data_IF_995941682298
#
_entry.id   IF_995941682298
#
_cell.length_a   1.000
_cell.length_b   1.000
_cell.length_c   1.000
_cell.angle_alpha   90.00
_cell.angle_beta   90.00
_cell.angle_gamma   90.00
#
_symmetry.space_group_name_H-M   'P 1'
#
loop_
_entity.id
_entity.type
_entity.pdbx_description
1 polymer ?
#
# COMPACT_ATOMS: atom_id res chain seq x y z
N UNK A 1 -13.93 -5.52 -19.01
CA UNK A 1 -13.17 -6.27 -18.36
C UNK A 1 -11.63 -5.73 -17.76
N UNK A 2 -11.34 -5.21 -16.76
CA UNK A 2 -9.96 -4.36 -16.74
C UNK A 2 -8.86 -5.55 -16.38
N UNK A 3 -8.10 -6.13 -17.18
CA UNK A 3 -7.04 -6.36 -17.51
C UNK A 3 -6.06 -6.38 -16.65
N UNK A 4 -5.83 -5.56 -15.69
CA UNK A 4 -4.94 -4.54 -14.85
C UNK A 4 -4.48 -5.78 -13.78
N UNK A 5 -2.66 -5.50 -13.80
CA UNK A 5 -2.46 -6.16 -12.77
C UNK A 5 -2.96 -5.67 -11.15
N UNK A 6 -3.17 -6.59 -10.62
CA UNK A 6 -3.12 -6.13 -9.14
C UNK A 6 -1.71 -6.68 -8.22
N UNK A 7 -1.48 -5.88 -7.21
CA UNK A 7 -0.92 -6.00 -6.14
C UNK A 7 -1.14 -6.11 -4.77
N UNK A 8 -1.18 -7.55 -4.58
CA UNK A 8 -2.09 -8.06 -2.84
C UNK A 8 -1.14 -8.57 -2.11
N UNK A 9 -1.35 -8.21 -1.10
CA UNK A 9 -0.88 -8.41 0.54
C UNK A 9 -1.82 -10.06 1.34
N UNK A 10 -1.21 -10.66 0.83
CA UNK A 10 -1.99 -11.65 2.19
C UNK A 10 -0.79 -12.12 2.80
N UNK A 11 -1.17 -12.07 4.33
CA UNK A 11 -0.65 -12.42 5.59
C UNK A 11 0.33 -13.29 5.75
N UNK A 12 1.57 -13.57 5.80
CA UNK A 12 2.29 -14.83 6.13
C UNK A 12 1.58 -16.05 6.95
N UNK A 13 0.68 -16.20 7.81
CA UNK A 13 0.20 -16.80 8.00
C UNK A 13 -0.83 -17.75 7.58
N UNK A 14 -0.96 -16.60 6.40
CA UNK A 14 -1.92 -18.06 5.19
C UNK A 14 -1.22 -18.02 4.01
N UNK A 15 0.12 -18.54 3.89
CA UNK A 15 0.71 -18.51 2.84
C UNK A 15 0.68 -19.71 2.32
N UNK A 16 0.12 -20.80 3.36
CA UNK A 16 -0.03 -22.48 2.95
C UNK A 16 -1.63 -22.46 1.79
N UNK A 17 -2.26 -21.51 2.34
CA UNK A 17 -3.74 -21.40 1.68
C UNK A 17 -3.67 -19.76 0.37
N UNK A 18 -2.25 -19.59 0.33
CA UNK A 18 -2.58 -18.48 -0.35
C UNK A 18 -3.29 -19.04 -1.88
N UNK A 19 -2.72 -20.40 -2.34
CA UNK A 19 -3.34 -20.96 -3.67
C UNK A 19 -4.96 -20.66 -3.70
N UNK A 20 -5.80 -21.33 -2.48
CA UNK A 20 -6.94 -21.16 -2.47
C UNK A 20 -7.81 -19.45 -2.28
N UNK A 21 -6.69 -18.94 -1.45
CA UNK A 21 -7.47 -17.47 -1.34
C UNK A 21 -7.36 -16.60 -2.76
N UNK A 22 -6.41 -17.02 -3.66
CA UNK A 22 -6.05 -16.52 -4.92
C UNK A 22 -7.45 -17.60 -5.77
N UNK A 23 -7.80 -18.11 -6.01
CA UNK A 23 -8.52 -19.15 -6.19
C UNK A 23 -9.87 -18.15 -6.24
N UNK A 24 -10.35 -18.44 -4.78
CA UNK A 24 -11.33 -18.21 -4.31
C UNK A 24 -11.39 -16.45 -4.71
N UNK A 25 -10.69 -15.66 -5.14
CA UNK A 25 -10.68 -14.33 -5.53
C UNK A 25 -10.92 -13.48 -6.89
N UNK A 26 -11.02 -15.40 -7.66
CA UNK A 26 -11.20 -15.00 -9.24
C UNK A 26 -9.38 -14.71 -9.30
N UNK A 27 -8.61 -14.57 -8.95
CA UNK A 27 -7.42 -14.47 -9.37
C UNK A 27 -6.07 -14.88 -10.14
N UNK A 28 -5.30 -14.86 -10.77
CA UNK A 28 -4.11 -15.80 -11.42
C UNK A 28 -3.40 -15.15 -11.12
N UNK A 29 -2.45 -15.42 -10.33
CA UNK A 29 -1.02 -15.60 -9.66
C UNK A 29 0.43 -15.23 -11.16
N UNK A 30 0.24 -14.03 -11.23
CA UNK A 30 1.83 -13.62 -12.22
C UNK A 30 3.21 -13.64 -11.30
N UNK A 31 3.25 -13.30 -10.38
CA UNK A 31 4.61 -13.45 -9.89
C UNK A 31 4.73 -13.17 -8.06
N UNK A 32 5.03 -13.84 -7.45
CA UNK A 32 5.68 -13.30 -6.00
C UNK A 32 6.20 -12.25 -5.69
N UNK A 33 5.96 -11.40 -5.06
CA UNK A 33 6.99 -10.13 -4.53
C UNK A 33 7.43 -10.14 -3.47
N UNK A 34 8.74 -10.15 -3.03
CA UNK A 34 8.96 -10.54 -1.27
C UNK A 34 8.62 -11.37 -0.61
N UNK A 35 8.22 -11.37 0.75
CA UNK A 35 7.33 -12.54 1.46
C UNK A 35 6.17 -12.34 1.29
N UNK A 36 5.14 -11.33 1.32
CA UNK A 36 3.75 -11.66 1.31
C UNK A 36 3.22 -10.89 0.10
N UNK A 37 4.05 -10.50 -0.47
CA UNK A 37 2.95 -9.63 -2.04
C UNK A 37 2.41 -10.40 -2.98
N UNK A 38 1.80 -10.89 -3.77
CA UNK A 38 1.06 -11.45 -4.98
C UNK A 38 0.90 -10.56 -6.23
N UNK A 39 1.78 -10.47 -6.79
CA UNK A 39 1.29 -9.63 -8.54
C UNK A 39 0.32 -10.69 -8.93
N UNK A 40 -0.64 -10.32 -9.44
CA UNK A 40 -2.43 -11.03 -9.75
C UNK A 40 -2.96 -10.39 -10.75
N UNK A 41 -3.77 -11.24 -11.99
CA UNK A 41 -4.98 -10.50 -12.83
C UNK A 41 -5.77 -11.07 -11.89
N UNK A 42 -6.77 -9.96 -11.51
CA UNK A 42 -8.41 -10.56 -11.31
C UNK A 42 -8.92 -10.68 -12.15
N UNK A 43 -9.73 -11.10 -12.10
CA UNK A 43 -11.19 -11.28 -13.24
C UNK A 43 -12.21 -10.39 -12.92
N UNK A 44 -12.41 -9.82 -11.64
CA UNK A 44 -13.30 -9.02 -11.39
C UNK A 44 -12.69 -8.18 -10.28
N UNK A 45 -12.20 -7.27 -10.42
CA UNK A 45 -11.38 -6.18 -8.91
C UNK A 45 -12.41 -6.06 -8.01
N UNK A 46 -13.52 -6.60 -7.92
CA UNK A 46 -14.51 -5.90 -6.96
C UNK A 46 -14.27 -7.39 -6.18
N UNK A 47 -13.86 -8.41 -6.59
CA UNK A 47 -13.91 -9.58 -5.32
C UNK A 47 -12.83 -9.11 -4.32
N UNK A 48 -11.86 -8.19 -4.42
CA UNK A 48 -11.08 -7.45 -3.48
C UNK A 48 -11.94 -7.13 -2.41
N UNK A 49 -13.29 -6.42 -2.40
CA UNK A 49 -14.28 -6.21 -1.03
C UNK A 49 -15.23 -7.04 -1.02
N UNK A 50 -15.27 -7.49 -2.18
CA UNK A 50 -17.06 -8.37 -1.70
C UNK A 50 -17.13 -9.48 -2.06
N UNK A 51 -15.85 -10.42 -2.17
CA UNK A 51 -15.40 -11.85 -2.10
C UNK A 51 -15.45 -11.96 -0.49
N UNK A 52 -16.00 -13.72 0.00
CA UNK A 52 -15.44 -14.00 1.48
C UNK A 52 -14.03 -13.99 1.43
N UNK A 53 -13.32 -14.19 -0.17
CA UNK A 53 -12.06 -14.38 -0.08
C UNK A 53 -11.38 -13.18 0.38
N UNK A 54 -11.84 -12.16 0.68
CA UNK A 54 -11.53 -10.35 0.68
C UNK A 54 -11.09 -10.57 1.84
N UNK A 55 -11.26 -11.07 3.09
CA UNK A 55 -10.89 -10.83 4.63
C UNK A 55 -9.70 -11.42 4.39
N UNK A 56 -8.92 -12.58 4.01
CA UNK A 56 -7.25 -12.85 4.02
C UNK A 56 -6.65 -11.86 3.18
N UNK A 57 -7.23 -10.58 2.54
CA UNK A 57 -6.25 -9.56 1.63
C UNK A 57 -6.15 -8.82 2.77
N UNK A 58 -5.07 -7.77 3.16
CA UNK A 58 -4.43 -7.18 4.58
C UNK A 58 -4.52 -6.13 3.71
N UNK A 59 -3.98 -5.70 2.19
CA UNK A 59 -3.63 -4.83 1.62
C UNK A 59 -3.54 -5.00 0.06
N UNK A 60 -3.92 -4.15 -0.33
CA UNK A 60 -4.39 -4.02 -2.11
C UNK A 60 -4.10 -2.59 -3.11
N UNK A 61 -3.67 -3.20 -3.90
CA UNK A 61 -3.53 -1.87 -5.35
C UNK A 61 -2.98 -1.87 -6.44
N UNK A 62 -4.39 -1.49 -7.22
CA UNK A 62 -4.14 -1.53 -8.94
C UNK A 62 -2.46 -1.18 -9.37
N UNK A 63 -2.19 -1.75 -9.83
CA UNK A 63 -0.31 -1.58 -10.12
C UNK A 63 -0.37 -0.69 -11.55
N UNK A 64 -0.87 0.08 -11.53
CA UNK A 64 -0.48 0.99 -12.90
C UNK A 64 0.73 1.71 -13.47
N UNK A 65 1.70 1.17 -12.63
CA UNK A 65 3.05 1.40 -12.85
C UNK A 65 3.96 0.50 -12.10
N UNK A 66 4.32 -0.59 -13.26
CA UNK A 66 5.55 -1.09 -13.06
C UNK A 66 7.18 -1.67 -13.65
N UNK A 67 8.00 -1.36 -13.22
CA UNK A 67 9.11 -0.74 -13.21
C UNK A 67 9.93 -2.15 -12.70
N UNK A 68 9.99 -2.74 -13.08
CA UNK A 68 10.76 -4.64 -12.51
C UNK A 68 12.04 -4.84 -13.33
N UNK A 69 13.14 -4.12 -12.05
CA UNK A 69 14.21 -3.67 -12.07
C UNK A 69 14.96 -4.15 -11.38
N UNK A 70 16.13 -3.99 -10.78
CA UNK A 70 17.37 -4.38 -9.63
C UNK A 70 17.65 -2.83 -8.98
N UNK A 71 17.11 -2.26 -8.48
CA UNK A 71 17.13 -0.24 -7.67
C UNK A 71 18.79 -0.82 -7.81
N UNK A 72 19.38 -1.66 -6.82
CA UNK A 72 20.44 -2.14 -6.22
C UNK A 72 21.47 -1.47 -7.34
N UNK A 73 21.42 -2.15 -8.69
CA UNK A 73 22.32 -2.05 -9.43
C UNK A 73 22.17 -0.94 -10.42
N UNK A 74 21.38 -0.57 -10.59
CA UNK A 74 20.76 0.96 -11.31
C UNK A 74 21.11 2.26 -10.50
N UNK A 75 21.92 2.99 -11.88
CA UNK A 75 22.56 4.39 -11.34
C UNK A 75 21.12 5.09 -11.53
N UNK A 76 21.05 6.21 -11.01
CA UNK A 76 20.34 7.35 -10.92
C UNK A 76 18.89 6.42 -10.50
N UNK A 77 18.76 5.55 -10.09
CA UNK A 77 17.16 4.89 -10.00
C UNK A 77 16.03 5.60 -9.48
N UNK A 78 16.83 6.65 -7.94
CA UNK A 78 15.64 7.60 -7.30
C UNK A 78 15.17 8.45 -8.61
N UNK A 79 16.00 9.27 -9.71
CA UNK A 79 16.13 10.44 -10.26
C UNK A 79 15.28 10.10 -11.67
N UNK A 80 15.05 8.43 -11.84
CA UNK A 80 14.36 8.28 -13.58
C UNK A 80 13.06 7.36 -12.62
N UNK A 81 13.04 7.02 -11.64
CA UNK A 81 11.52 6.54 -10.41
C UNK A 81 10.74 7.73 -10.53
N UNK A 82 11.57 8.63 -9.56
CA UNK A 82 10.71 10.21 -9.35
C UNK A 82 9.97 10.86 -11.03
N UNK A 83 11.17 10.89 -11.74
CA UNK A 83 10.62 11.58 -13.30
C UNK A 83 9.60 10.51 -13.67
N UNK A 84 9.42 9.05 -13.58
CA UNK A 84 8.57 8.50 -14.28
C UNK A 84 7.24 8.42 -13.36
N UNK A 85 7.21 8.56 -12.28
CA UNK A 85 5.90 8.60 -11.46
C UNK A 85 5.52 9.86 -11.90
N UNK A 86 6.46 11.53 -11.99
CA UNK A 86 5.65 12.22 -12.57
C UNK A 86 4.78 12.30 -13.86
N UNK A 87 5.52 12.00 -14.72
CA UNK A 87 5.73 11.69 -15.96
C UNK A 87 3.93 10.62 -16.14
N UNK A 88 3.34 9.84 -14.91
CA UNK A 88 2.57 9.20 -15.06
C UNK A 88 1.31 9.54 -14.49
N UNK A 89 1.67 10.16 -12.79
CA UNK A 89 0.87 10.40 -11.75
C UNK A 89 0.69 11.71 -11.54
N UNK A 90 1.74 12.71 -11.70
CA UNK A 90 1.81 13.94 -11.53
C UNK A 90 0.35 15.00 -12.17
N UNK A 91 -0.36 14.71 -13.01
CA UNK A 91 -1.93 15.24 -13.61
C UNK A 91 -2.79 14.58 -13.08
N UNK A 92 -2.96 13.05 -12.22
CA UNK A 92 -4.14 12.57 -11.87
C UNK A 92 -4.21 13.14 -10.13
N UNK A 93 -3.56 14.09 -9.74
CA UNK A 93 -3.99 14.58 -8.72
C UNK A 93 -3.98 14.33 -7.48
N UNK A 94 -3.23 13.29 -6.85
CA UNK A 94 -3.31 11.97 -5.49
C UNK A 94 -3.38 13.27 -4.58
N UNK A 95 -4.26 13.03 -3.42
CA UNK A 95 -4.18 14.06 -2.30
C UNK A 95 -2.96 13.40 -1.78
N UNK A 96 -1.78 12.67 -1.82
CA UNK A 96 -1.26 12.19 -1.33
C UNK A 96 0.08 11.29 -1.89
N UNK A 97 1.24 11.16 -1.62
CA UNK A 97 2.17 10.21 -2.38
C UNK A 97 2.52 9.58 -0.94
N UNK A 98 2.56 8.26 -1.12
CA UNK A 98 3.79 7.17 0.10
C UNK A 98 4.00 6.04 -0.39
N UNK A 99 5.55 5.98 0.01
CA UNK A 99 6.45 4.98 -0.52
C UNK A 99 7.04 4.02 0.57
N UNK A 100 6.85 2.90 0.30
CA UNK A 100 7.29 1.82 1.55
C UNK A 100 8.25 0.72 0.71
N UNK A 101 8.81 -0.34 1.76
CA UNK A 101 9.54 -1.46 0.96
C UNK A 101 8.78 -2.23 0.85
N UNK A 102 8.81 -2.89 -0.58
CA UNK A 102 8.10 -4.33 -1.06
C UNK A 102 8.28 -5.32 -0.25
N UNK A 103 8.44 -5.48 1.09
CA UNK A 103 9.02 -6.28 2.21
C UNK A 103 9.00 -5.44 3.67
N UNK A 104 7.56 -5.52 4.60
CA UNK A 104 7.61 -5.07 5.39
C UNK A 104 8.15 -5.87 6.36
N UNK A 105 9.44 -5.07 7.46
CA UNK A 105 10.45 -5.83 8.01
C UNK A 105 11.30 -6.56 7.29
N UNK A 106 11.75 -6.50 6.15
CA UNK A 106 12.83 -6.38 6.01
C UNK A 106 14.35 -5.95 6.34
N UNK A 107 15.36 -6.87 6.57
CA UNK A 107 16.38 -6.95 7.58
C UNK A 107 17.12 -6.04 7.52
N UNK A 108 17.52 -5.59 5.55
CA UNK A 108 18.37 -4.76 4.96
C UNK A 108 17.75 -3.14 4.94
N UNK A 109 18.42 -2.37 5.90
CA UNK A 109 17.95 -0.40 5.84
C UNK A 109 18.01 0.11 4.31
N UNK A 110 18.88 -0.70 3.54
CA UNK A 110 18.40 0.11 1.97
C UNK A 110 17.51 0.36 1.53
N UNK A 111 16.59 -0.67 1.48
CA UNK A 111 15.18 -0.60 0.59
C UNK A 111 14.34 0.64 1.22
N UNK A 112 14.32 0.50 2.39
CA UNK A 112 13.31 1.72 3.59
C UNK A 112 14.42 3.00 3.32
N UNK A 113 16.03 3.15 3.27
CA UNK A 113 16.10 4.24 3.14
C UNK A 113 15.78 4.52 1.71
N UNK A 114 16.00 3.93 0.83
CA UNK A 114 15.62 4.00 -0.84
C UNK A 114 14.02 4.33 -0.87
N UNK A 115 13.04 3.64 -0.48
CA UNK A 115 11.63 4.43 -0.03
C UNK A 115 12.00 6.10 -0.05
N UNK A 116 12.69 6.48 1.46
CA UNK A 116 12.27 7.71 1.95
C UNK A 116 13.27 8.68 0.67
N UNK A 117 14.27 8.03 -0.13
CA UNK A 117 15.15 9.19 -0.58
C UNK A 117 14.09 9.03 -2.31
N UNK A 118 13.34 7.96 -2.69
CA UNK A 118 12.01 8.15 -3.59
C UNK A 118 11.37 9.24 -3.10
N UNK A 119 10.95 9.27 -2.34
CA UNK A 119 10.11 10.15 -1.39
C UNK A 119 10.25 11.57 -1.54
N UNK A 120 11.34 11.74 -0.92
CA UNK A 120 12.10 13.31 -0.87
C UNK A 120 12.24 13.79 -1.88
N UNK A 121 12.44 13.15 -3.22
CA UNK A 121 12.67 13.38 -5.00
C UNK A 121 11.39 13.79 -5.14
N UNK A 122 10.38 12.64 -5.36
CA UNK A 122 9.24 12.65 -5.88
C UNK A 122 8.00 14.32 -5.42
N UNK A 123 8.75 14.57 -3.88
CA UNK A 123 7.86 15.93 -2.93
C UNK A 123 8.89 17.05 -3.33
N UNK A 124 10.16 16.89 -4.34
CA UNK A 124 10.66 18.37 -4.72
C UNK A 124 9.80 18.55 -6.76
N UNK A 125 9.60 17.30 -6.79
CA UNK A 125 8.79 17.02 -8.69
C UNK A 125 7.57 17.27 -8.57
N UNK A 126 7.12 16.41 -8.08
CA UNK A 126 4.97 16.46 -7.76
C UNK A 126 4.62 18.12 -7.33
N UNK A 127 3.12 18.63 -8.20
CA UNK A 127 2.59 19.47 -8.07
C UNK A 127 2.61 19.28 -5.84
N UNK A 128 2.26 20.58 -5.32
CA UNK A 128 2.03 20.59 -3.85
C UNK A 128 0.56 19.57 -3.54
N UNK A 129 1.24 18.50 -3.05
CA UNK A 129 0.21 17.54 -2.14
C UNK A 129 -0.60 18.05 -1.14
N UNK A 130 -1.77 18.04 -1.16
CA UNK A 130 -2.66 18.31 -0.10
C UNK A 130 -2.88 17.72 1.75
N UNK A 131 -2.22 16.75 1.42
CA UNK A 131 -1.76 15.90 3.19
C UNK A 131 -0.17 15.65 2.69
N UNK A 132 0.47 16.05 4.26
CA UNK A 132 1.38 15.55 4.15
C UNK A 132 1.74 13.82 4.76
N UNK A 133 0.80 14.12 6.25
CA UNK A 133 0.74 13.22 6.99
C UNK A 133 0.34 12.16 6.29
N UNK A 134 0.29 10.89 6.64
CA UNK A 134 -0.15 9.84 6.53
C UNK A 134 -1.94 9.44 7.15
N UNK A 135 -1.74 9.90 8.73
CA UNK A 135 -3.03 10.15 9.18
C UNK A 135 -3.97 11.04 9.23
N UNK A 136 -3.70 12.18 7.94
CA UNK A 136 -4.33 13.13 7.67
C UNK A 136 -4.88 12.51 6.33
N UNK A 137 -4.91 11.82 5.87
CA UNK A 137 -5.32 11.40 4.01
C UNK A 137 -6.77 11.28 4.28
N UNK A 138 -8.16 11.46 3.89
CA UNK A 138 -9.10 11.45 3.28
C UNK A 138 -9.60 10.12 3.08
N UNK A 139 -9.94 8.96 3.31
CA UNK A 139 -10.11 7.31 3.13
C UNK A 139 -10.77 7.12 1.75
N UNK A 140 -11.22 8.03 1.29
CA UNK A 140 -12.07 7.90 -0.34
C UNK A 140 -11.24 8.69 -1.43
N UNK A 141 -10.34 9.60 -1.48
CA UNK A 141 -9.47 10.21 -1.74
C UNK A 141 -8.29 9.53 -2.21
N UNK A 142 -7.66 9.67 -3.99
CA UNK A 142 -6.90 8.68 -4.55
C UNK A 142 -5.06 9.07 -4.01
N UNK A 143 -4.77 8.51 -2.96
CA UNK A 143 -3.56 7.99 -2.79
C UNK A 143 -2.41 7.33 -3.76
N UNK A 144 -1.26 7.71 -3.72
CA UNK A 144 -0.14 7.41 -4.76
C UNK A 144 0.30 6.62 -3.81
N UNK A 145 0.21 5.01 -3.98
CA UNK A 145 1.28 3.94 -2.91
C UNK A 145 2.43 3.88 -4.37
N UNK A 146 3.04 3.87 -3.63
CA UNK A 146 4.86 3.00 -4.69
C UNK A 146 5.49 2.36 -3.18
N UNK A 147 5.57 0.90 -4.04
CA UNK A 147 6.87 -0.32 -3.13
C UNK A 147 7.60 -0.11 -3.89
N UNK A 148 8.81 -0.96 -3.38
CA UNK A 148 10.09 -0.42 -3.58
C UNK A 148 11.04 -1.55 -3.33
N UNK A 149 11.06 -2.86 -3.73
CA UNK A 149 12.22 -4.13 -3.41
C UNK A 149 13.16 -3.94 -4.17
N UNK A 150 13.81 -5.75 -3.96
CA UNK A 150 14.62 -6.27 -5.04
C UNK A 150 14.07 -6.83 -6.59
N UNK A 151 12.91 -6.56 -6.50
CA UNK A 151 12.11 -7.05 -7.56
C UNK A 151 12.09 -5.54 -8.29
N UNK A 152 12.05 -4.80 -8.12
CA UNK A 152 11.60 -3.45 -8.69
C UNK A 152 11.05 -2.19 -7.86
N UNK A 153 10.26 -1.17 -8.70
CA UNK A 153 9.37 -0.64 -8.17
C UNK A 153 8.19 -0.78 -8.76
N UNK A 154 6.69 -0.89 -7.95
CA UNK A 154 5.42 -0.94 -8.29
C UNK A 154 4.72 0.11 -7.82
N UNK A 155 3.48 0.67 -8.45
CA UNK A 155 2.76 2.04 -8.33
C UNK A 155 1.49 2.31 -8.67
N UNK A 156 0.92 2.80 -8.40
CA UNK A 156 -0.59 2.63 -7.90
C UNK A 156 -1.40 3.74 -7.26
N UNK A 157 -2.20 4.19 -7.80
CA UNK A 157 -3.75 5.03 -7.33
C UNK A 157 -4.85 4.07 -6.82
N UNK A 158 -5.01 4.81 -5.83
CA UNK A 158 -6.39 4.09 -4.91
C UNK A 158 -6.35 4.87 -3.37
N UNK A 159 -7.93 4.63 -3.11
CA UNK A 159 -8.27 5.80 -2.11
C UNK A 159 -7.73 4.35 -0.99
N UNK A 160 -7.69 5.02 0.11
CA UNK A 160 -6.91 3.87 1.73
C UNK A 160 -8.16 3.35 1.82
N UNK A 161 -9.22 3.24 1.67
CA UNK A 161 -10.10 2.70 1.98
C UNK A 161 -9.94 1.45 1.14
N UNK A 162 -10.29 1.75 -0.52
CA UNK A 162 -9.70 0.56 -1.40
C UNK A 162 -9.11 -0.05 -1.08
N UNK A 163 -7.38 0.53 -0.73
CA UNK A 163 -6.78 0.09 -0.41
C UNK A 163 -5.89 -1.16 0.60
N UNK A 164 -7.22 -0.99 1.63
CA UNK A 164 -7.30 -1.95 3.28
C UNK A 164 -6.25 -0.98 3.92
N UNK A 165 -6.01 0.47 3.88
CA UNK A 165 -4.96 0.88 4.35
C UNK A 165 -4.33 2.47 4.20
N UNK A 166 -3.71 3.11 5.08
CA UNK A 166 -3.70 4.28 4.98
C UNK A 166 -2.23 4.39 4.38
N UNK A 167 -1.18 3.17 4.33
CA UNK A 167 0.07 3.05 4.49
C UNK A 167 0.22 1.52 3.23
N UNK A 168 1.34 1.97 2.12
CA UNK A 168 2.00 1.25 1.59
C UNK A 168 2.07 -0.27 1.88
N UNK A 169 1.45 -1.13 1.57
CA UNK A 169 1.60 -2.49 2.35
C UNK A 169 0.89 -2.48 3.26
N UNK A 170 0.14 -1.64 3.76
CA UNK A 170 -1.36 -1.95 5.23
C UNK A 170 0.19 -1.44 6.38
N UNK A 171 -1.03 -1.35 7.83
CA UNK A 171 -0.78 -0.48 8.84
C UNK A 171 0.52 -0.58 8.69
N UNK A 172 0.91 0.75 9.61
CA UNK A 172 2.51 1.33 10.36
C UNK A 172 2.45 0.75 12.02
N UNK A 173 1.58 -0.24 12.22
CA UNK A 173 1.77 -0.91 13.23
C UNK A 173 2.56 -2.43 13.11
N UNK A 174 3.67 -2.33 13.00
CA UNK A 174 4.60 -3.13 13.83
C UNK A 174 4.55 -3.31 15.14
N UNK A 175 4.25 -4.55 15.48
CA UNK A 175 4.29 -4.98 17.21
C UNK A 175 5.66 -4.58 17.47
N UNK A 176 5.82 -4.07 18.87
CA UNK A 176 7.04 -3.31 19.50
C UNK A 176 8.39 -2.40 18.83
N UNK A 177 7.73 -1.43 19.64
CA UNK A 177 9.69 -0.82 19.81
C UNK A 177 8.90 0.21 21.19
N UNK A 178 10.05 1.45 21.61
CA UNK A 178 9.83 1.00 23.23
C UNK A 178 9.29 2.49 23.42
N UNK A 179 8.27 2.98 22.83
CA UNK A 179 7.48 4.24 22.66
C UNK A 179 5.93 3.60 23.05
N UNK A 180 5.38 2.76 22.40
CA UNK A 180 4.02 2.73 22.73
C UNK A 180 3.63 1.28 23.18
N UNK A 181 2.52 1.34 24.29
CA UNK A 181 2.29 -0.16 24.97
C UNK A 181 1.23 -1.03 23.96
N UNK A 182 1.20 -2.03 24.21
CA UNK A 182 0.91 -3.41 23.51
C UNK A 182 -1.24 -2.48 23.46
N UNK A 183 -1.50 -1.94 24.50
CA UNK A 183 -2.88 -1.30 24.30
C UNK A 183 -2.88 0.11 23.35
N UNK A 184 -1.72 0.82 23.38
CA UNK A 184 -1.91 2.52 22.19
C UNK A 184 -1.88 1.72 21.16
N UNK A 185 -1.04 0.74 20.62
CA UNK A 185 -0.59 0.25 19.25
C UNK A 185 -2.20 -0.17 19.02
N UNK A 186 -2.95 -1.10 19.62
CA UNK A 186 -4.18 -1.70 19.15
C UNK A 186 -5.33 -0.72 19.30
N UNK A 187 -5.22 0.52 20.35
CA UNK A 187 -6.23 1.49 20.37
C UNK A 187 -5.96 2.24 18.41
N UNK A 188 -4.71 2.89 18.40
CA UNK A 188 -4.45 3.38 17.19
C UNK A 188 -4.59 2.73 16.17
N UNK A 189 -4.63 1.23 15.79
CA UNK A 189 -4.62 0.09 14.93
C UNK A 189 -6.83 0.26 14.74
N UNK A 190 -7.27 0.10 15.77
CA UNK A 190 -8.87 0.63 16.31
C UNK A 190 -9.26 1.62 15.38
N UNK A 191 -8.80 3.37 15.64
CA UNK A 191 -8.89 3.91 15.00
C UNK A 191 -8.67 3.99 13.51
N UNK A 192 -7.62 3.91 13.11
CA UNK A 192 -7.55 3.61 11.66
C UNK A 192 -8.59 2.94 10.83
N UNK A 193 -9.10 1.86 11.52
CA UNK A 193 -9.99 0.76 11.27
C UNK A 193 -11.45 1.15 11.15
N UNK A 194 -11.59 2.11 11.99
CA UNK A 194 -12.70 3.05 12.33
C UNK A 194 -12.74 4.32 11.14
N UNK A 195 -11.87 5.05 10.92
CA UNK A 195 -12.12 6.14 9.76
C UNK A 195 -12.04 5.08 8.69
N UNK A 196 -11.25 3.96 8.08
CA UNK A 196 -11.80 3.63 7.13
C UNK A 196 -13.00 2.79 6.37
N UNK A 197 -13.62 2.18 7.88
CA UNK A 197 -14.44 1.55 7.28
C UNK A 197 -15.70 2.13 8.16
N UNK A 198 -15.96 3.13 8.50
CA UNK A 198 -16.55 3.63 9.56
C UNK A 198 -16.93 5.16 9.09
N UNK A 199 -18.41 5.59 9.07
CA UNK A 199 -18.71 7.19 8.96
C UNK A 199 -18.19 7.96 10.11
N UNK A 200 -17.36 8.94 10.30
CA UNK A 200 -17.19 9.81 10.62
C UNK A 200 -17.94 10.07 11.94
N UNK A 201 -17.60 9.75 13.06
CA UNK A 201 -18.80 10.16 14.71
C UNK A 201 -19.20 12.11 14.25
N UNK A 202 -20.64 12.16 14.67
CA UNK A 202 -20.71 13.33 14.83
C UNK A 202 -20.68 14.07 15.85
N UNK A 203 -19.91 14.96 16.22
CA UNK A 203 -19.41 15.82 17.01
C UNK A 203 -20.67 15.47 18.11
N UNK A 204 -19.92 15.04 19.25
CA UNK A 204 -20.18 14.85 20.72
C UNK A 204 -21.33 13.41 20.45
N UNK A 205 -20.42 12.71 19.57
CA UNK A 205 -21.23 11.00 19.83
C UNK A 205 -19.75 10.79 20.54
N UNK A 206 -19.88 9.93 21.68
CA UNK A 206 -19.24 8.68 22.83
C UNK A 206 -20.02 7.60 22.07
N UNK A 207 -18.45 6.82 22.24
CA UNK A 207 -18.14 5.07 22.02
C UNK A 207 -18.96 4.94 23.85
N UNK A 208 -19.43 4.26 23.51
CA UNK A 208 -20.49 3.81 24.73
C UNK A 208 -19.09 2.59 25.08
N UNK A 209 -18.45 3.00 26.41
CA UNK A 209 -17.60 1.82 26.95
C UNK A 209 -18.09 0.95 27.70
#
# INVERSE_FOLDING_TARGET
>A
MSNAPWLIRIPDVFEAFAPEILTGLGATLQKRLGGDYYLVRLADPAALQKSEWAIFTSWNLPVDHAWPCCPQKMDGFVEKAAQGLLKKFGDRAPQALFTGPLQPGAPHPYYKHLATNLRGRVLQLFPTLPVAEVEAQAPEADTLFCLIGKEGLYSGMQSPRDANGFYPGGTKFIRQSEAISRAGAKIAEALHFLNLHRPALSGGAHWLE
#
